data_IF_083271622811
#
_entry.id   IF_083271622811
#
_cell.length_a   1.000
_cell.length_b   1.000
_cell.length_c   1.000
_cell.angle_alpha   90.00
_cell.angle_beta   90.00
_cell.angle_gamma   90.00
#
_symmetry.space_group_name_H-M   'P 1'
#
loop_
_entity.id
_entity.type
_entity.pdbx_description
1 polymer ?
#
# COMPACT_ATOMS: atom_id res chain seq x y z
N UNK A 1 10.49 5.75 -6.50
CA UNK A 1 10.48 7.07 -6.35
C UNK A 1 10.42 7.59 -8.13
N UNK A 2 11.12 7.49 -9.14
CA UNK A 2 11.55 7.75 -10.48
C UNK A 2 10.24 8.22 -10.94
N UNK A 3 9.35 7.42 -10.90
CA UNK A 3 7.75 7.48 -11.52
C UNK A 3 7.44 8.98 -11.15
N UNK A 4 7.17 9.79 -10.27
CA UNK A 4 6.60 10.48 -9.51
C UNK A 4 7.46 12.01 -9.88
N UNK A 5 8.91 11.37 -9.66
CA UNK A 5 9.21 12.72 -10.26
C UNK A 5 9.59 12.94 -11.78
N UNK A 6 8.76 12.41 -12.59
CA UNK A 6 8.65 12.67 -13.77
C UNK A 6 7.13 13.35 -14.26
N UNK A 7 6.31 13.55 -12.95
CA UNK A 7 5.07 13.96 -12.99
C UNK A 7 5.04 15.67 -12.58
N UNK A 8 5.90 15.83 -11.22
CA UNK A 8 6.37 17.29 -10.83
C UNK A 8 7.63 17.38 -9.98
N UNK A 9 7.88 17.78 -9.22
CA UNK A 9 8.79 18.53 -8.66
C UNK A 9 8.51 17.80 -7.34
N UNK A 10 9.99 17.44 -6.51
CA UNK A 10 9.40 16.15 -5.55
C UNK A 10 10.35 17.06 -4.53
N UNK A 11 9.24 17.96 -3.22
CA UNK A 11 9.88 18.58 -2.13
C UNK A 11 11.15 17.68 -1.55
N UNK A 12 11.10 16.48 -1.53
CA UNK A 12 12.19 15.08 -1.28
C UNK A 12 12.73 14.35 -2.44
N UNK A 13 13.97 14.43 -2.59
CA UNK A 13 14.60 13.37 -3.98
C UNK A 13 14.78 12.03 -3.08
N UNK A 14 14.84 11.70 -1.79
CA UNK A 14 15.17 10.46 -1.17
C UNK A 14 13.70 10.18 -0.40
N UNK A 15 13.27 8.97 -0.20
CA UNK A 15 12.35 8.96 0.75
C UNK A 15 13.18 8.96 2.35
N UNK A 16 11.92 9.71 3.35
CA UNK A 16 12.37 9.90 4.44
C UNK A 16 11.48 9.21 5.37
N UNK A 17 12.57 9.26 6.56
CA UNK A 17 12.14 8.07 7.67
C UNK A 17 11.33 9.13 9.13
N UNK A 18 10.04 8.71 8.94
CA UNK A 18 9.27 9.60 9.81
C UNK A 18 8.65 8.35 10.95
N UNK A 19 7.98 8.97 11.81
CA UNK A 19 7.56 7.67 12.94
C UNK A 19 6.10 8.48 13.15
N UNK A 20 5.15 7.97 11.42
CA UNK A 20 3.99 8.03 11.27
C UNK A 20 3.00 7.26 11.61
N UNK A 21 1.93 7.11 12.21
CA UNK A 21 1.09 5.69 13.26
C UNK A 21 0.68 4.73 11.77
N UNK A 22 0.65 5.42 10.89
CA UNK A 22 -0.32 5.12 9.31
C UNK A 22 0.98 4.02 8.94
N UNK A 23 2.69 4.39 9.24
CA UNK A 23 3.48 3.40 8.79
C UNK A 23 4.13 2.12 9.57
N UNK A 24 3.10 2.18 10.64
CA UNK A 24 3.66 1.08 11.69
C UNK A 24 2.82 -0.31 11.51
N UNK A 25 2.56 -0.61 10.61
CA UNK A 25 2.26 -2.00 9.84
C UNK A 25 3.79 -3.24 10.05
N UNK A 26 4.30 -4.29 11.06
CA UNK A 26 5.18 -5.14 10.95
C UNK A 26 4.87 -6.15 9.91
N UNK A 27 4.43 -6.26 9.41
CA UNK A 27 3.87 -7.56 8.67
C UNK A 27 3.32 -6.83 7.23
N UNK A 28 3.14 -5.57 6.84
CA UNK A 28 2.99 -4.98 5.95
C UNK A 28 3.92 -3.81 5.11
N UNK A 29 4.82 -3.72 4.04
CA UNK A 29 5.43 -2.79 3.51
C UNK A 29 4.28 -1.54 3.81
N UNK A 30 4.68 -0.26 3.96
CA UNK A 30 4.08 1.14 3.72
C UNK A 30 4.85 1.99 3.48
N UNK A 31 4.43 2.96 2.94
CA UNK A 31 4.57 4.22 2.69
C UNK A 31 3.45 5.42 2.82
N UNK A 32 3.74 6.56 3.23
CA UNK A 32 3.39 7.82 2.73
C UNK A 32 3.69 8.12 1.64
N UNK A 33 2.57 9.03 0.37
CA UNK A 33 3.63 9.50 -0.47
C UNK A 33 2.73 10.30 -0.60
N UNK A 34 3.29 12.27 -0.54
CA UNK A 34 3.35 13.21 -0.51
C UNK A 34 2.73 13.82 -1.81
N UNK A 35 1.95 14.45 -2.18
CA UNK A 35 1.75 14.52 -3.58
C UNK A 35 1.29 16.23 -4.38
N UNK A 36 1.55 17.04 -3.22
CA UNK A 36 1.75 18.30 -3.14
C UNK A 36 1.57 19.21 -1.72
N UNK A 37 1.79 20.49 -1.94
CA UNK A 37 1.18 21.36 -0.90
C UNK A 37 -0.08 22.24 -1.13
N UNK A 38 -1.11 22.14 -0.68
CA UNK A 38 -1.86 22.29 -0.88
C UNK A 38 -2.14 24.11 0.14
N UNK A 39 -0.94 24.75 0.77
CA UNK A 39 -0.69 26.14 1.50
C UNK A 39 0.21 26.71 0.09
N UNK A 40 0.69 26.19 -1.04
CA UNK A 40 0.95 26.73 -2.31
C UNK A 40 -0.11 26.54 -3.42
N UNK A 41 -0.82 27.99 -3.53
CA UNK A 41 -1.90 27.99 -4.59
C UNK A 41 -1.71 27.75 -6.02
N UNK A 42 -0.47 27.42 -6.23
CA UNK A 42 -0.02 27.00 -7.28
C UNK A 42 -0.49 25.23 -7.61
N UNK A 43 0.27 24.55 -6.67
CA UNK A 43 0.45 23.05 -6.50
C UNK A 43 -1.48 22.79 -5.93
N UNK A 44 -1.90 23.43 -5.29
CA UNK A 44 -3.18 23.14 -4.60
C UNK A 44 -4.29 23.08 -6.49
N UNK A 45 -4.39 24.28 -7.35
CA UNK A 45 -4.84 24.35 -8.55
C UNK A 45 -4.22 23.18 -9.38
N UNK A 46 -3.04 22.52 -9.29
CA UNK A 46 -2.87 21.11 -10.20
C UNK A 46 -3.74 20.45 -8.93
N UNK A 47 -3.71 19.89 -7.73
CA UNK A 47 -4.28 18.95 -7.26
C UNK A 47 -5.49 18.91 -7.56
N UNK A 48 -6.48 20.15 -7.55
CA UNK A 48 -8.34 20.04 -7.84
C UNK A 48 -8.03 19.81 -9.48
N UNK A 49 -6.88 19.56 -10.43
CA UNK A 49 -7.35 18.60 -11.47
C UNK A 49 -7.28 17.58 -11.63
N UNK A 50 -8.26 17.17 -12.33
CA UNK A 50 -8.48 16.05 -12.92
C UNK A 50 -7.19 14.92 -13.79
N UNK A 51 -6.54 15.95 -14.55
CA UNK A 51 -5.16 15.54 -15.44
C UNK A 51 -4.05 15.06 -14.33
N UNK A 52 -3.66 15.94 -13.50
CA UNK A 52 -2.79 15.98 -12.76
C UNK A 52 -2.70 14.28 -11.58
N UNK A 53 -4.06 14.60 -11.18
CA UNK A 53 -4.76 13.49 -10.39
C UNK A 53 -4.33 11.89 -11.23
N UNK A 54 -4.60 12.01 -12.31
CA UNK A 54 -4.51 10.83 -13.39
C UNK A 54 -2.98 10.34 -13.29
N UNK A 55 -2.42 11.76 -13.58
CA UNK A 55 -0.73 11.85 -13.80
C UNK A 55 -0.20 10.95 -11.99
N UNK A 56 -0.57 11.61 -11.50
CA UNK A 56 -0.07 10.75 -10.11
C UNK A 56 -0.72 9.36 -9.67
N UNK A 57 -2.03 9.33 -10.19
CA UNK A 57 -2.36 7.92 -10.15
C UNK A 57 -1.14 6.76 -10.47
N UNK A 58 -1.23 6.91 -12.28
CA UNK A 58 -0.31 6.58 -12.91
C UNK A 58 0.91 6.25 -12.65
N UNK A 59 1.97 7.17 -11.99
CA UNK A 59 2.92 6.82 -11.56
C UNK A 59 2.84 6.71 -10.38
N UNK A 60 2.19 6.27 -9.69
CA UNK A 60 1.91 5.47 -8.07
C UNK A 60 1.76 4.00 -8.59
N UNK A 61 0.57 3.53 -9.57
CA UNK A 61 0.14 2.37 -10.13
C UNK A 61 1.94 1.89 -10.75
N UNK A 62 2.28 2.56 -11.75
CA UNK A 62 3.51 2.23 -12.51
C UNK A 62 4.51 2.06 -11.50
N UNK A 63 5.13 2.76 -10.21
CA UNK A 63 5.83 2.16 -9.43
C UNK A 63 5.89 1.13 -8.39
N UNK A 64 4.40 1.14 -8.24
CA UNK A 64 4.15 -0.11 -7.43
C UNK A 64 4.35 -1.85 -8.14
N UNK A 65 3.71 -1.45 -9.72
CA UNK A 65 3.94 -2.44 -11.01
C UNK A 65 5.75 -2.80 -10.52
N UNK A 66 6.28 -1.57 -10.64
CA UNK A 66 7.71 -2.09 -10.68
C UNK A 66 8.58 -2.87 -9.88
N UNK A 67 8.00 -2.15 -8.42
CA UNK A 67 8.62 -2.81 -7.60
C UNK A 67 8.23 -4.43 -7.54
N UNK A 68 6.91 -4.84 -7.57
CA UNK A 68 6.63 -6.31 -7.68
C UNK A 68 7.00 -7.51 -8.58
N UNK A 69 7.57 -6.58 -9.86
CA UNK A 69 8.32 -7.19 -11.19
C UNK A 69 9.85 -7.74 -10.28
N UNK A 70 10.71 -6.43 -9.67
CA UNK A 70 11.99 -6.53 -8.64
C UNK A 70 11.54 -7.29 -7.68
N UNK A 71 10.72 -7.49 -6.76
CA UNK A 71 10.08 -8.05 -5.75
C UNK A 71 8.94 -8.80 -5.91
N UNK A 72 9.15 -10.54 -6.48
CA UNK A 72 8.10 -11.13 -6.61
C UNK A 72 7.73 -11.29 -5.25
N UNK A 73 6.03 -11.38 -4.59
CA UNK A 73 5.48 -12.05 -3.42
C UNK A 73 6.41 -12.79 -3.03
N UNK A 74 7.07 -12.68 -2.14
CA UNK A 74 7.70 -14.24 -1.42
C UNK A 74 6.80 -15.10 -0.61
N UNK A 75 5.10 -14.32 -0.25
CA UNK A 75 4.31 -15.04 0.25
C UNK A 75 3.56 -13.89 0.49
N UNK A 76 2.40 -14.35 0.07
CA UNK A 76 0.94 -13.77 0.43
C UNK A 76 0.95 -13.54 1.61
N UNK A 77 0.27 -12.89 2.37
CA UNK A 77 -0.27 -13.06 3.88
C UNK A 77 -0.79 -14.12 3.76
N UNK A 78 -0.21 -15.68 5.19
CA UNK A 78 -1.10 -16.79 5.14
C UNK A 78 -2.18 -16.63 5.53
N UNK A 79 -3.42 -16.46 4.66
CA UNK A 79 -4.73 -15.97 4.84
C UNK A 79 -4.88 -17.55 6.00
N UNK A 80 -5.53 -16.85 7.57
CA UNK A 80 -5.48 -17.68 8.79
C UNK A 80 -6.19 -18.93 7.72
N UNK A 81 -5.82 -19.86 7.65
CA UNK A 81 -6.77 -21.21 7.91
C UNK A 81 -8.39 -21.06 8.52
N UNK A 82 -9.15 -20.68 7.84
CA UNK A 82 -10.29 -20.97 8.28
C UNK A 82 -10.50 -22.13 9.26
N UNK A 83 -10.52 -22.07 10.60
CA UNK A 83 -10.76 -22.51 11.69
C UNK A 83 -12.38 -23.16 11.44
N UNK A 84 -12.93 -23.47 10.60
CA UNK A 84 -14.16 -24.20 10.13
C UNK A 84 -14.49 -24.95 11.44
N UNK A 85 -14.60 -24.86 12.66
CA UNK A 85 -15.12 -25.93 13.71
C UNK A 85 -15.65 -27.28 12.96
N UNK A 86 -14.44 -27.70 13.49
CA UNK A 86 -14.96 -29.74 13.62
C UNK A 86 -16.08 -30.14 14.02
N UNK A 87 -17.14 -29.56 13.61
CA UNK A 87 -18.47 -30.12 14.32
C UNK A 87 -18.25 -31.44 14.58
N UNK A 88 -18.06 -31.55 15.90
CA UNK A 88 -19.13 -33.26 16.57
C UNK A 88 -19.64 -34.25 15.60
N UNK A 89 -19.21 -34.95 15.45
CA UNK A 89 -19.82 -36.26 14.76
C UNK A 89 -20.70 -36.74 16.06
N UNK A 90 -21.94 -36.81 15.92
CA UNK A 90 -22.86 -37.59 17.16
C UNK A 90 -22.18 -39.25 16.90
N UNK A 91 -22.11 -39.71 17.79
CA UNK A 91 -22.40 -41.15 17.82
C UNK A 91 -21.13 -42.46 18.31
N UNK A 92 -20.74 -43.24 19.44
CA UNK A 92 -20.85 -43.91 19.89
C UNK A 92 -20.96 -44.15 21.26
N UNK A 93 -22.29 -44.76 22.05
CA UNK A 93 -22.13 -45.48 23.07
C UNK A 93 -21.57 -46.92 22.96
N UNK A 94 -20.74 -47.16 23.62
CA UNK A 94 -20.89 -48.27 24.60
C UNK A 94 -19.60 -49.01 25.31
N UNK A 95 -19.84 -48.74 26.67
CA UNK A 95 -19.39 -49.80 28.00
C UNK A 95 -17.77 -49.80 28.28
N UNK A 96 -17.08 -49.81 29.05
CA UNK A 96 -16.94 -50.22 30.51
C UNK A 96 -16.85 -49.73 31.42
#
# INVERSE_FOLDING_TARGET
>A
MSQLQRVGDLHKRRPEHASLGVLRSPDIPSILVETGFISNTGEERLLGSDNYQQQIAEAIYNGLRNYFMQHPLQSAPRGETAQTASATSPGRTLIN
#
